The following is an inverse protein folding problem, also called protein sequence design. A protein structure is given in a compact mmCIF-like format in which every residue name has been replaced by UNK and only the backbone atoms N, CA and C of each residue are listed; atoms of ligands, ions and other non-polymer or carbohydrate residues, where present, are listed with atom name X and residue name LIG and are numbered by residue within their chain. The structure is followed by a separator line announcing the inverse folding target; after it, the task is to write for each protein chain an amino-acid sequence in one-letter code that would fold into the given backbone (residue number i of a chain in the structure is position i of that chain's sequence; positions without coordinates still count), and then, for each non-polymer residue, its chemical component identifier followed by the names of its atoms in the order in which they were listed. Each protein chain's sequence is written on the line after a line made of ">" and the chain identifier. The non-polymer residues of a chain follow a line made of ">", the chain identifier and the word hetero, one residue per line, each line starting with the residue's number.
data_IF_121182536493
#
_entry.id   IF_121182536493
#
_cell.length_a   1.000
_cell.length_b   1.000
_cell.length_c   1.000
_cell.angle_alpha   90.00
_cell.angle_beta   90.00
_cell.angle_gamma   90.00
#
_symmetry.space_group_name_H-M   'P 1'
#
loop_
_entity.id
_entity.type
_entity.pdbx_description
1 polymer ?
#
# COMPACT_ATOMS: atom_id res chain seq x y z
N UNK A 1 9.12 -36.75 -26.76
CA UNK A 1 9.75 -34.90 -26.34
C UNK A 1 8.76 -34.24 -26.56
N UNK A 2 7.51 -34.56 -27.46
CA UNK A 2 6.20 -33.39 -27.28
C UNK A 2 5.88 -33.52 -26.20
N UNK A 3 5.48 -34.03 -25.31
CA UNK A 3 4.14 -34.34 -24.04
C UNK A 3 4.54 -33.71 -22.87
N UNK A 4 5.89 -33.88 -22.44
CA UNK A 4 6.41 -32.88 -21.59
C UNK A 4 6.40 -31.42 -21.66
N UNK A 5 6.81 -30.82 -22.86
CA UNK A 5 6.69 -29.26 -23.23
C UNK A 5 5.00 -28.75 -23.01
N UNK A 6 4.06 -29.72 -23.13
CA UNK A 6 2.60 -29.30 -22.99
C UNK A 6 2.52 -29.34 -21.42
N UNK A 7 2.70 -29.98 -20.83
CA UNK A 7 2.60 -30.49 -19.57
C UNK A 7 2.76 -29.23 -18.46
N UNK A 8 4.23 -28.80 -19.35
CA UNK A 8 4.73 -27.44 -18.10
C UNK A 8 4.27 -26.61 -18.80
N UNK A 9 3.47 -26.02 -19.79
CA UNK A 9 2.96 -24.94 -20.58
C UNK A 9 1.32 -24.94 -19.88
N UNK A 10 1.06 -26.12 -19.37
CA UNK A 10 -0.04 -26.59 -18.89
C UNK A 10 -0.61 -25.53 -17.40
N UNK A 11 1.07 -26.39 -16.84
CA UNK A 11 1.32 -26.12 -15.42
C UNK A 11 1.39 -24.36 -15.34
N UNK A 12 2.22 -23.74 -15.93
CA UNK A 12 2.33 -22.35 -16.04
C UNK A 12 0.83 -21.76 -16.46
N UNK A 13 0.37 -21.86 -16.88
CA UNK A 13 -1.22 -21.44 -17.34
C UNK A 13 -2.40 -21.84 -15.90
N UNK A 14 -2.09 -22.44 -15.38
CA UNK A 14 -2.99 -22.63 -14.08
C UNK A 14 -2.74 -21.99 -13.03
N UNK A 15 -1.30 -21.37 -12.75
CA UNK A 15 -0.76 -20.80 -12.13
C UNK A 15 -0.96 -19.70 -12.38
N UNK A 16 -1.64 -18.84 -13.53
CA UNK A 16 -1.88 -17.39 -14.32
C UNK A 16 -3.40 -17.39 -14.28
N UNK A 17 -3.99 -18.02 -13.61
CA UNK A 17 -5.66 -17.97 -13.53
C UNK A 17 -6.02 -17.51 -11.91
N UNK A 18 -5.16 -17.59 -11.23
CA UNK A 18 -5.61 -16.57 -9.84
C UNK A 18 -4.97 -15.73 -9.60
N UNK A 19 -4.74 -14.77 -10.40
CA UNK A 19 -5.01 -13.38 -10.03
C UNK A 19 -6.56 -12.78 -10.14
N UNK A 20 -7.03 -13.25 -9.07
CA UNK A 20 -8.07 -12.10 -8.51
C UNK A 20 -8.13 -10.43 -8.64
N UNK A 21 -8.07 -10.27 -9.58
CA UNK A 21 -8.07 -8.51 -9.48
C UNK A 21 -8.89 -8.11 -8.30
N UNK A 22 -8.48 -8.00 -7.33
CA UNK A 22 -8.77 -7.10 -5.74
C UNK A 22 -9.16 -5.85 -5.91
N UNK A 23 -10.22 -5.70 -7.14
CA UNK A 23 -10.97 -4.18 -7.31
C UNK A 23 -11.71 -4.16 -6.08
N UNK A 24 -11.61 -3.31 -4.99
CA UNK A 24 -12.47 -3.34 -4.01
C UNK A 24 -12.84 -2.00 -4.62
N UNK A 25 -14.01 -1.44 -4.42
CA UNK A 25 -14.29 -0.19 -4.93
C UNK A 25 -13.76 1.04 -3.75
N UNK A 26 -12.90 2.25 -4.23
CA UNK A 26 -12.13 2.38 -3.37
C UNK A 26 -13.49 4.06 -3.70
N UNK A 27 -13.81 4.10 -2.19
CA UNK A 27 -14.85 5.19 -2.40
C UNK A 27 -14.18 6.51 -1.96
N UNK A 28 -14.33 7.16 -3.37
CA UNK A 28 -13.68 8.80 -3.56
C UNK A 28 -14.12 9.39 -2.93
N UNK A 29 -13.89 9.49 -1.50
CA UNK A 29 -14.34 10.96 -0.37
C UNK A 29 -13.04 11.58 -0.56
N UNK A 30 -13.29 12.91 -1.58
CA UNK A 30 -12.00 13.72 -1.25
C UNK A 30 -11.74 14.29 0.38
N UNK A 31 -10.49 13.40 0.59
CA UNK A 31 -9.95 13.71 2.06
C UNK A 31 -9.01 14.78 1.67
N UNK A 32 -8.81 15.85 2.99
CA UNK A 32 -8.29 16.55 3.24
C UNK A 32 -6.96 16.44 4.28
N UNK A 33 -5.80 16.66 3.64
CA UNK A 33 -4.99 16.20 5.08
C UNK A 33 -4.91 17.36 5.69
N UNK A 34 -4.81 18.74 5.41
CA UNK A 34 -4.87 19.24 5.86
C UNK A 34 -5.65 19.81 7.58
N UNK A 35 -7.20 18.97 7.16
CA UNK A 35 -8.13 18.75 7.95
C UNK A 35 -8.09 17.35 8.81
N UNK A 36 -7.26 16.64 8.61
CA UNK A 36 -7.02 15.57 9.13
C UNK A 36 -6.51 15.04 10.95
N UNK A 37 -7.31 14.75 11.26
CA UNK A 37 -6.93 14.40 13.12
C UNK A 37 -5.39 13.98 13.33
N UNK A 38 -4.73 12.79 11.97
CA UNK A 38 -4.08 12.11 12.51
C UNK A 38 -2.83 13.09 11.80
N UNK A 39 -3.01 14.51 10.85
CA UNK A 39 -2.24 15.42 10.65
C UNK A 39 -0.92 15.24 10.87
N UNK A 40 0.00 15.35 12.47
CA UNK A 40 0.80 14.99 13.26
C UNK A 40 1.26 14.26 13.34
N UNK A 41 0.58 12.90 13.35
CA UNK A 41 1.10 11.26 12.86
C UNK A 41 1.17 10.86 11.46
N UNK A 42 0.53 11.47 10.54
CA UNK A 42 0.88 10.52 9.59
C UNK A 42 1.57 11.38 8.45
N UNK A 43 2.09 10.61 7.42
CA UNK A 43 2.68 11.17 6.34
C UNK A 43 2.93 12.60 6.10
N UNK A 44 1.76 13.42 6.08
CA UNK A 44 1.74 15.25 6.47
C UNK A 44 2.95 15.53 7.36
N UNK A 45 3.19 14.72 8.38
CA UNK A 45 4.17 15.21 9.24
C UNK A 45 5.55 15.84 8.75
N UNK A 46 5.53 17.00 9.14
CA UNK A 46 6.70 17.99 8.80
C UNK A 46 6.77 17.92 7.07
N UNK A 47 5.77 18.39 6.59
CA UNK A 47 5.60 19.11 5.12
C UNK A 47 4.76 20.44 5.20
N UNK A 48 5.32 21.46 4.83
CA UNK A 48 5.25 22.61 5.06
C UNK A 48 3.26 23.33 4.74
N UNK A 49 2.45 23.91 5.83
CA UNK A 49 1.38 23.80 5.40
C UNK A 49 0.51 23.96 4.03
N UNK A 50 1.47 24.63 3.48
CA UNK A 50 1.06 25.12 2.07
C UNK A 50 1.14 23.92 0.65
N UNK A 51 2.00 23.26 1.03
CA UNK A 51 2.67 22.08 0.47
C UNK A 51 1.21 20.70 0.87
N UNK A 52 1.41 20.90 1.87
CA UNK A 52 -0.46 20.18 2.41
C UNK A 52 -1.65 20.23 1.60
N UNK A 53 -1.93 21.38 1.59
CA UNK A 53 -2.90 21.94 0.00
C UNK A 53 -2.65 21.05 -1.08
N UNK A 54 -1.30 20.87 -1.51
CA UNK A 54 -1.29 20.50 -2.55
C UNK A 54 -1.30 18.68 -2.61
N UNK A 55 -1.45 18.33 -1.30
CA UNK A 55 -1.58 16.81 -1.02
C UNK A 55 -3.07 16.51 -0.90
N UNK A 56 -3.21 17.59 -0.49
CA UNK A 56 -5.46 17.53 -0.94
C UNK A 56 -6.21 17.24 -2.52
N UNK A 57 -5.06 18.13 -3.20
CA UNK A 57 -5.26 17.98 -4.58
C UNK A 57 -5.05 16.19 -5.23
N UNK A 58 -4.37 15.38 -4.09
CA UNK A 58 -4.56 14.08 -4.31
C UNK A 58 -5.39 13.64 -4.29
N UNK A 59 -6.05 12.66 -5.76
CA UNK A 59 -7.30 12.25 -5.25
C UNK A 59 -6.84 10.70 -4.11
N UNK A 60 -6.72 10.74 -3.12
CA UNK A 60 -6.89 9.84 -2.05
C UNK A 60 -7.93 8.84 -1.86
N UNK A 61 -7.67 7.43 -2.14
CA UNK A 61 -8.98 6.88 -1.74
C UNK A 61 -9.31 6.26 0.01
N UNK A 62 -9.92 6.13 0.30
CA UNK A 62 -10.21 5.79 2.00
C UNK A 62 -10.88 4.32 1.34
N UNK A 63 -10.14 3.19 2.14
CA UNK A 63 -10.22 1.86 2.14
C UNK A 63 -10.98 1.47 3.51
N UNK A 64 -12.45 0.79 3.96
CA UNK A 64 -12.49 0.12 4.73
C UNK A 64 -11.66 -1.45 4.92
N UNK A 65 -11.29 -1.97 5.79
CA UNK A 65 -11.01 -3.18 5.65
C UNK A 65 -11.42 -3.96 6.87
N UNK A 66 -12.19 -4.95 6.50
CA UNK A 66 -12.48 -5.97 8.12
C UNK A 66 -11.60 -6.77 8.57
N UNK A 67 -11.52 -6.92 9.74
CA UNK A 67 -10.85 -7.84 10.40
C UNK A 67 -10.61 -9.54 9.38
N UNK A 68 -9.37 -9.89 9.77
CA UNK A 68 -8.36 -10.97 8.75
C UNK A 68 -8.89 -10.74 7.30
N UNK A 69 -9.00 -9.45 6.79
CA UNK A 69 -8.84 -9.19 5.37
C UNK A 69 -7.36 -9.05 4.93
N UNK A 70 -7.19 -9.27 3.95
CA UNK A 70 -6.06 -8.91 3.54
C UNK A 70 -5.88 -7.60 2.59
N UNK A 71 -5.12 -6.69 2.86
CA UNK A 71 -4.91 -5.36 2.00
C UNK A 71 -4.53 -5.16 0.82
N UNK A 72 -3.19 -5.89 0.95
CA UNK A 72 -2.16 -6.21 -0.36
C UNK A 72 -1.45 -7.84 0.11
N UNK A 73 -0.97 -8.34 -1.07
CA UNK A 73 -0.37 -9.12 -1.28
C UNK A 73 1.06 -9.58 -1.63
N UNK A 74 1.75 -10.70 -0.56
CA UNK A 74 3.31 -10.27 -1.67
C UNK A 74 2.74 -11.11 -3.27
N UNK A 75 3.56 -10.21 -3.87
CA UNK A 75 3.77 -10.66 -5.33
C UNK A 75 2.37 -9.82 -6.17
N UNK A 76 1.52 -8.76 -5.26
CA UNK A 76 0.75 -7.96 -5.89
C UNK A 76 1.13 -6.50 -6.44
N UNK A 77 0.56 -6.14 -7.69
CA UNK A 77 1.35 -5.03 -8.40
C UNK A 77 1.35 -3.57 -6.70
N UNK A 78 2.22 -3.19 -6.85
CA UNK A 78 2.55 -1.42 -5.90
C UNK A 78 1.82 -0.99 -7.15
N UNK A 79 0.63 -0.36 -5.94
CA UNK A 79 0.12 1.90 -7.06
C UNK A 79 0.20 2.17 -5.67
N UNK A 80 0.07 1.84 -4.27
CA UNK A 80 -0.18 2.43 -3.63
C UNK A 80 0.34 2.10 -2.23
N UNK A 81 0.68 2.86 -1.49
CA UNK A 81 0.98 3.26 -0.15
C UNK A 81 -0.05 3.44 1.00
N UNK A 82 -0.19 3.08 2.03
CA UNK A 82 -0.84 3.09 2.80
C UNK A 82 -0.93 3.69 3.63
N UNK A 83 -1.79 4.75 4.36
CA UNK A 83 -1.82 5.56 5.85
C UNK A 83 -2.59 4.60 6.76
N UNK A 84 -2.74 4.04 7.53
CA UNK A 84 -3.29 3.73 8.63
C UNK A 84 -4.54 4.99 9.23
N UNK A 85 -5.42 4.77 9.22
CA UNK A 85 -6.46 5.87 9.52
C UNK A 85 -7.00 5.07 11.54
N UNK A 86 -7.60 3.72 11.33
CA UNK A 86 -7.82 3.38 12.48
C UNK A 86 -7.46 2.14 12.69
N UNK A 87 -7.62 1.20 13.37
CA UNK A 87 -7.50 -0.55 13.61
C UNK A 87 -5.86 -0.70 13.45
N UNK A 88 -5.71 -1.81 13.19
CA UNK A 88 -4.30 -2.40 13.08
C UNK A 88 -4.12 -3.23 11.97
N UNK A 89 -2.88 -3.20 11.44
CA UNK A 89 -2.32 -4.09 10.41
C UNK A 89 -1.29 -5.13 10.80
N UNK A 90 -0.92 -6.46 10.43
CA UNK A 90 -0.19 -7.31 10.35
C UNK A 90 0.58 -7.86 9.06
N UNK A 91 1.93 -7.35 9.07
CA UNK A 91 2.58 -7.15 7.80
C UNK A 91 3.65 -8.88 7.77
N UNK A 92 3.52 -9.59 7.05
CA UNK A 92 3.84 -11.03 7.16
C UNK A 92 4.80 -11.19 5.63
N UNK A 93 6.20 -12.04 6.19
CA UNK A 93 6.82 -12.00 4.76
C UNK A 93 7.09 -13.86 4.36
N UNK A 94 6.86 -14.01 3.21
CA UNK A 94 6.90 -15.16 3.18
C UNK A 94 7.97 -15.49 3.09
N UNK A 95 8.46 -17.12 3.34
CA UNK A 95 10.16 -17.45 3.28
C UNK A 95 9.67 -18.78 2.56
N UNK A 96 11.24 -18.35 1.66
CA UNK A 96 11.29 -19.79 0.84
C UNK A 96 10.84 -21.17 0.84
N UNK A 97 11.24 -21.48 2.08
CA UNK A 97 10.93 -22.49 2.76
C UNK A 97 9.71 -22.98 3.12
N UNK A 98 8.46 -21.79 2.46
CA UNK A 98 7.40 -21.60 2.74
C UNK A 98 6.55 -21.14 4.35
N UNK A 99 7.21 -20.93 5.07
CA UNK A 99 6.85 -20.27 6.83
C UNK A 99 6.27 -19.07 6.16
N UNK A 100 5.78 -18.35 6.97
CA UNK A 100 5.13 -17.03 7.15
C UNK A 100 6.02 -16.64 8.18
N UNK A 101 6.82 -15.54 8.47
CA UNK A 101 7.37 -14.69 9.07
C UNK A 101 6.57 -13.21 9.62
N UNK A 102 6.22 -12.67 11.03
CA UNK A 102 5.75 -10.94 10.78
C UNK A 102 6.84 -10.52 10.52
N UNK A 103 6.52 -9.60 9.95
CA UNK A 103 7.64 -8.16 9.47
C UNK A 103 7.44 -7.61 10.24
N UNK A 104 6.22 -7.18 10.73
CA UNK A 104 5.80 -5.82 11.71
C UNK A 104 4.36 -5.59 12.29
N UNK A 105 3.98 -4.94 12.47
CA UNK A 105 2.53 -4.08 13.15
C UNK A 105 2.25 -2.95 12.46
N UNK A 106 1.13 -1.99 12.19
CA UNK A 106 1.10 -1.10 11.73
C UNK A 106 -0.38 -0.46 12.71
N UNK A 107 -0.26 0.91 12.59
CA UNK A 107 -1.56 1.40 13.85
C UNK A 107 -1.73 2.44 13.30
N UNK A 108 -2.67 3.31 13.85
CA UNK A 108 -2.96 4.70 13.14
C UNK A 108 -2.41 5.58 13.46
N UNK A 109 -1.98 6.19 12.03
CA UNK A 109 -0.46 7.52 11.52
C UNK A 109 0.30 6.62 10.77
N UNK A 110 0.16 5.29 10.79
CA UNK A 110 1.81 4.80 10.15
C UNK A 110 1.54 4.27 9.14
N UNK A 111 2.65 4.07 8.05
CA UNK A 111 2.21 4.01 6.50
C UNK A 111 3.29 2.89 6.39
N UNK A 112 2.44 2.09 5.64
CA UNK A 112 2.83 0.71 4.79
C UNK A 112 2.64 0.23 3.67
N UNK A 113 3.43 -0.44 3.27
CA UNK A 113 3.08 -0.93 1.74
C UNK A 113 4.35 -0.18 1.22
N UNK A 114 5.73 0.05 1.68
CA UNK A 114 6.79 0.84 0.90
C UNK A 114 7.56 -0.16 0.44
N UNK A 115 7.47 -1.55 0.66
CA UNK A 115 8.13 -2.92 0.40
C UNK A 115 8.46 -2.45 -1.39
N UNK A 116 7.05 -2.43 -1.87
CA UNK A 116 6.87 -2.39 -3.22
C UNK A 116 7.87 -1.56 -4.22
N UNK A 117 8.18 -0.22 -3.74
CA UNK A 117 8.82 0.95 -4.26
C UNK A 117 10.17 0.09 -4.93
N UNK A 118 10.61 -0.81 -4.36
CA UNK A 118 12.18 -0.63 -5.34
C UNK A 118 12.06 -1.86 -6.50
N UNK A 119 10.99 -3.01 -6.61
CA UNK A 119 10.86 -3.30 -7.59
C UNK A 119 9.15 -3.47 -8.59
N UNK A 120 8.18 -2.58 -7.95
CA UNK A 120 7.40 -2.23 -8.51
C UNK A 120 6.00 -3.40 -7.66
N UNK A 121 6.38 -4.68 -7.21
CA UNK A 121 5.85 -5.64 -6.56
C UNK A 121 6.05 -5.31 -4.87
N UNK A 122 4.89 -5.25 -4.13
CA UNK A 122 4.73 -6.14 -2.44
C UNK A 122 5.86 -7.04 -2.18
N UNK A 123 6.66 -7.60 -1.49
CA UNK A 123 7.01 -7.93 -0.94
C UNK A 123 6.95 -8.51 0.18
N UNK A 124 5.43 -8.15 0.28
CA UNK A 124 4.97 -8.72 1.79
C UNK A 124 3.25 -8.75 1.50
N UNK A 125 2.74 -9.39 3.34
CA UNK A 125 1.16 -9.35 2.72
C UNK A 125 0.93 -8.53 3.95
N UNK A 126 -0.14 -7.42 3.79
CA UNK A 126 -0.84 -6.88 4.63
C UNK A 126 -2.52 -7.46 5.26
N UNK A 127 -2.63 -8.24 6.52
CA UNK A 127 -3.73 -8.02 7.09
C UNK A 127 -4.16 -7.48 8.36
N UNK A 128 -5.45 -7.16 7.69
CA UNK A 128 -5.83 -6.26 9.29
C UNK A 128 -6.75 -7.65 10.61
N UNK A 129 -5.78 -6.78 11.77
CA UNK A 129 -6.33 -7.39 13.16
C UNK A 129 -7.99 -7.07 13.34
N UNK A 130 -8.22 -6.15 13.05
CA UNK A 130 -9.53 -5.62 13.62
C UNK A 130 -10.17 -4.39 12.45
N UNK A 131 -11.48 -4.53 12.54
CA UNK A 131 -12.06 -3.46 11.67
C UNK A 131 -11.09 -2.03 11.33
N UNK A 132 -10.87 -1.89 10.00
CA UNK A 132 -10.08 -0.75 9.72
C UNK A 132 -10.00 -0.04 8.86
N UNK A 133 -9.47 1.27 8.68
CA UNK A 133 -9.55 2.11 7.55
C UNK A 133 -8.24 2.78 7.24
N UNK A 134 -7.92 2.58 5.90
CA UNK A 134 -6.79 3.68 5.31
C UNK A 134 -7.24 4.56 4.16
N UNK A 135 -6.02 5.28 4.27
CA UNK A 135 -6.32 6.16 3.07
C UNK A 135 -4.74 5.25 2.23
N UNK A 136 -5.74 5.29 1.03
CA UNK A 136 -4.62 4.62 -0.58
C UNK A 136 -3.90 5.98 -1.18
N UNK A 137 -2.58 6.01 -0.91
CA UNK A 137 -1.81 6.71 -1.40
C UNK A 137 -1.62 6.54 -2.85
N UNK A 138 -2.07 6.91 -4.24
CA UNK A 138 -1.16 6.65 -5.14
C UNK A 138 0.24 7.31 -5.31
N UNK A 139 0.93 5.99 -5.46
CA UNK A 139 2.51 6.58 -5.64
C UNK A 139 3.00 7.69 -7.04
N UNK A 140 2.52 6.90 -7.62
CA UNK A 140 2.99 7.48 -8.90
C UNK A 140 2.39 9.13 -9.17
N UNK A 141 1.12 10.00 -8.36
CA UNK A 141 1.15 10.81 -8.25
C UNK A 141 1.90 11.59 -7.12
N UNK A 142 1.88 11.00 -5.98
CA UNK A 142 2.91 11.71 -4.75
C UNK A 142 4.17 12.04 -5.54
N UNK A 143 4.85 11.05 -6.60
CA UNK A 143 6.27 11.47 -7.37
C UNK A 143 6.08 12.60 -7.71
N UNK A 144 5.18 12.51 -8.59
CA UNK A 144 4.79 14.11 -9.73
C UNK A 144 4.53 15.02 -8.85
N UNK A 145 3.98 15.47 -7.77
CA UNK A 145 3.69 16.50 -6.94
C UNK A 145 5.38 16.82 -6.68
N UNK A 146 5.60 15.84 -5.71
CA UNK A 146 7.66 16.56 -5.20
C UNK A 146 7.95 16.56 -5.74
N UNK A 147 8.06 16.32 -7.47
CA UNK A 147 9.01 16.58 -8.76
C UNK A 147 9.54 18.10 -8.37
N UNK A 148 8.97 18.94 -7.90
CA UNK A 148 8.62 20.67 -7.91
C UNK A 148 8.87 20.82 -6.27
N UNK A 149 8.99 20.35 -5.31
CA UNK A 149 8.66 20.00 -4.15
C UNK A 149 9.46 19.72 -3.18
N UNK A 150 11.06 20.12 -2.91
CA UNK A 150 11.96 19.77 -2.41
C UNK A 150 11.68 19.17 -0.44
N UNK A 151 10.60 20.52 0.17
CA UNK A 151 9.42 19.73 1.82
C UNK A 151 9.41 18.10 1.29
N UNK A 152 8.28 17.72 0.23
CA UNK A 152 7.61 16.67 0.29
C UNK A 152 8.59 15.72 -0.35
N UNK A 153 9.70 15.75 -0.88
CA UNK A 153 10.71 15.14 -1.04
C UNK A 153 11.52 14.57 -0.07
N UNK A 154 11.83 15.42 1.30
CA UNK A 154 12.66 15.39 2.22
C UNK A 154 11.75 14.16 3.06
N UNK A 155 10.20 14.07 3.09
CA UNK A 155 9.29 13.73 3.73
C UNK A 155 9.66 11.87 3.13
N UNK A 156 9.50 12.58 1.82
CA UNK A 156 9.86 10.94 1.22
C UNK A 156 10.76 10.32 1.12
N UNK A 157 11.91 10.98 1.80
CA UNK A 157 13.04 10.37 1.45
C UNK A 157 13.62 9.87 3.17
N UNK A 158 12.58 10.07 4.10
CA UNK A 158 12.52 9.55 5.94
C UNK A 158 11.43 8.72 5.58
N UNK A 159 11.05 7.95 5.03
CA UNK A 159 10.05 7.00 5.05
C UNK A 159 10.36 6.08 4.20
N UNK A 160 11.33 6.18 3.33
CA UNK A 160 12.33 4.95 2.59
C UNK A 160 13.83 4.49 3.46
#
# INVERSE_FOLDING_TARGET
>A
MSAVLDSLANSVKSSMRHQAKTTFPVEQLRMRCASCHLGELCFPCGVAGSDVRRLDELKFGRRKVKIGQTLYRDGDRFQFFYAVRSGTFRSNLMLSDGREQVNGFYMAGEIMGLDGIAFGLHASSATALEDAEVCAIPYAHLVEIAAGNSSLQQVMSRMM
#
